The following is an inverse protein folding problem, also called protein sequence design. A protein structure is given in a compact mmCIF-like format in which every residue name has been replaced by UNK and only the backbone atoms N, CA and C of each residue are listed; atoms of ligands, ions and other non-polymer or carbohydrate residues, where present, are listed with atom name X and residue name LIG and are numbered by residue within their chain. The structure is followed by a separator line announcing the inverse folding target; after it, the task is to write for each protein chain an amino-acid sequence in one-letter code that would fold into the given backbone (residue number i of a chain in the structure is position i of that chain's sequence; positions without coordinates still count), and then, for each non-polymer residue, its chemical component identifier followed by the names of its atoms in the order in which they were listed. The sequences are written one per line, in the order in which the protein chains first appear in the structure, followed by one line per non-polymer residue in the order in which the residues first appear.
data_IF_545943242367
#
_entry.id   IF_545943242367
#
_cell.length_a   1.000
_cell.length_b   1.000
_cell.length_c   1.000
_cell.angle_alpha   90.00
_cell.angle_beta   90.00
_cell.angle_gamma   90.00
#
_symmetry.space_group_name_H-M   'P 1'
#
loop_
_entity.id
_entity.type
_entity.pdbx_description
1 polymer ?
#
# COMPACT_ATOMS: atom_id res chain seq x y z
N UNK A 1 5.53 -43.34 36.49
CA UNK A 1 4.24 -42.73 35.69
C UNK A 1 3.91 -41.84 36.90
N UNK A 2 4.69 -40.66 37.11
CA UNK A 2 4.22 -39.79 38.08
C UNK A 2 4.53 -38.67 37.85
N UNK A 3 3.41 -38.13 36.65
CA UNK A 3 3.19 -36.78 36.09
C UNK A 3 1.47 -36.62 36.39
N UNK A 4 0.99 -37.15 36.92
CA UNK A 4 -0.60 -37.41 37.00
C UNK A 4 -1.23 -36.35 37.85
N UNK A 5 -0.41 -35.76 38.77
CA UNK A 5 -0.93 -34.92 39.92
C UNK A 5 -0.72 -33.56 40.08
N UNK A 6 -0.83 -32.71 38.86
CA UNK A 6 -0.85 -31.47 38.77
C UNK A 6 -1.94 -30.66 37.65
N UNK A 7 -3.32 -31.65 37.77
CA UNK A 7 -4.37 -31.23 37.00
C UNK A 7 -4.69 -30.07 36.85
N UNK A 8 -4.90 -29.24 38.25
CA UNK A 8 -5.48 -27.91 37.93
C UNK A 8 -4.71 -26.82 37.38
N UNK A 9 -3.08 -26.87 38.08
CA UNK A 9 -2.40 -25.63 37.34
C UNK A 9 -1.59 -25.60 35.67
N UNK A 10 -1.54 -26.90 35.12
CA UNK A 10 -1.46 -27.09 34.04
C UNK A 10 -2.46 -26.59 32.91
N UNK A 11 -4.00 -26.56 33.28
CA UNK A 11 -5.77 -26.32 33.30
C UNK A 11 -5.23 -24.40 32.81
N UNK A 12 -5.06 -24.35 34.23
CA UNK A 12 -4.86 -22.40 34.45
C UNK A 12 -3.81 -21.91 33.78
N UNK A 13 -2.98 -22.23 33.45
CA UNK A 13 -1.91 -21.62 32.90
C UNK A 13 -2.05 -22.28 31.15
N UNK A 14 -2.47 -22.75 30.68
CA UNK A 14 -3.02 -22.85 29.39
C UNK A 14 -4.26 -22.16 29.21
N UNK A 15 -5.16 -21.71 29.64
CA UNK A 15 -6.14 -20.82 29.89
C UNK A 15 -5.60 -19.55 29.84
N UNK A 16 -4.37 -18.92 30.64
CA UNK A 16 -3.73 -17.78 30.92
C UNK A 16 -2.84 -17.76 29.50
N UNK A 17 -2.60 -18.35 28.40
CA UNK A 17 -1.91 -18.66 27.65
C UNK A 17 -2.90 -17.74 26.79
N UNK A 18 -4.13 -18.35 26.57
CA UNK A 18 -5.03 -17.98 25.47
C UNK A 18 -4.89 -16.57 25.59
N UNK A 19 -5.35 -16.04 27.19
CA UNK A 19 -5.87 -14.78 27.14
C UNK A 19 -5.10 -14.01 27.19
N UNK A 20 -3.49 -14.49 27.41
CA UNK A 20 -2.36 -13.55 26.72
C UNK A 20 -1.97 -13.37 25.64
N UNK A 21 -2.13 -15.01 24.63
CA UNK A 21 -2.00 -14.59 23.50
C UNK A 21 -2.50 -13.74 22.95
N UNK A 22 -4.03 -13.45 23.17
CA UNK A 22 -4.94 -12.68 22.64
C UNK A 22 -4.76 -11.31 23.22
N UNK A 23 -4.27 -10.71 23.91
CA UNK A 23 -3.87 -9.39 24.60
C UNK A 23 -2.71 -9.31 23.47
N UNK A 24 -1.75 -9.94 23.28
CA UNK A 24 -0.37 -9.71 22.56
C UNK A 24 -0.57 -9.34 21.51
N UNK A 25 -1.49 -9.81 20.82
CA UNK A 25 -2.05 -10.06 19.13
C UNK A 25 -2.75 -8.73 19.15
N UNK A 26 -3.56 -8.51 20.06
CA UNK A 26 -4.46 -7.11 19.79
C UNK A 26 -3.44 -6.09 20.13
N UNK A 27 -2.56 -6.13 21.19
CA UNK A 27 -1.68 -5.00 21.21
C UNK A 27 -0.48 -4.70 20.08
N UNK A 28 0.12 -6.10 19.17
CA UNK A 28 0.58 -6.12 18.13
C UNK A 28 0.23 -5.43 17.05
N UNK A 29 -1.28 -5.92 17.00
CA UNK A 29 -2.38 -5.30 15.30
C UNK A 29 -1.98 -3.75 15.89
N UNK A 30 -2.78 -2.82 17.10
CA UNK A 30 -2.49 -1.72 17.23
C UNK A 30 -1.53 -0.89 17.15
N UNK A 31 -0.50 -1.35 17.80
CA UNK A 31 1.59 -0.94 17.19
C UNK A 31 1.43 -0.63 15.71
N UNK A 32 1.04 -2.20 14.85
CA UNK A 32 1.46 -2.19 13.69
C UNK A 32 0.35 -1.24 12.92
N UNK A 33 -1.03 -0.79 13.33
CA UNK A 33 -1.61 0.13 12.79
C UNK A 33 -1.08 1.41 12.80
N UNK A 34 -0.36 1.89 14.35
CA UNK A 34 0.02 2.99 14.19
C UNK A 34 1.10 3.50 13.89
N UNK A 35 2.08 2.09 13.51
CA UNK A 35 3.27 3.07 12.80
C UNK A 35 3.95 2.67 11.50
N UNK A 36 2.53 2.12 10.85
CA UNK A 36 2.45 1.94 9.38
C UNK A 36 1.84 3.09 8.70
N UNK A 37 0.18 3.12 9.46
CA UNK A 37 -0.53 4.09 8.95
C UNK A 37 -0.40 5.75 9.34
N UNK A 38 0.47 5.80 10.00
CA UNK A 38 0.54 7.19 10.83
C UNK A 38 1.67 7.90 9.67
N UNK A 39 2.59 6.87 9.65
CA UNK A 39 4.06 7.27 8.54
C UNK A 39 3.58 7.56 7.24
N UNK A 40 2.72 6.16 6.70
CA UNK A 40 2.45 6.27 5.44
C UNK A 40 1.34 7.25 5.26
N UNK A 41 0.54 8.06 6.01
CA UNK A 41 -0.15 9.22 5.67
C UNK A 41 0.03 10.09 5.39
N UNK A 42 1.13 10.33 6.83
CA UNK A 42 2.32 11.23 6.37
C UNK A 42 2.99 11.97 5.49
N UNK A 43 3.48 10.50 5.07
CA UNK A 43 4.00 10.58 3.82
C UNK A 43 3.27 10.90 2.06
N UNK A 44 1.53 10.52 2.23
CA UNK A 44 0.95 10.36 1.58
C UNK A 44 0.74 12.14 1.25
N UNK A 45 0.19 12.33 2.34
CA UNK A 45 -0.36 14.03 2.92
C UNK A 45 0.99 14.91 2.30
N UNK A 46 2.36 14.30 2.41
CA UNK A 46 3.62 15.06 2.06
C UNK A 46 3.63 14.78 0.45
N UNK A 47 3.11 13.88 -0.19
CA UNK A 47 3.34 13.74 -1.32
C UNK A 47 2.35 14.62 -2.16
N UNK A 48 1.23 14.44 -1.93
CA UNK A 48 0.03 15.16 -2.49
C UNK A 48 0.50 16.89 -1.89
N UNK A 49 0.54 17.38 -0.80
CA UNK A 49 1.02 18.46 -0.78
C UNK A 49 2.14 19.23 -0.85
N UNK A 50 3.23 18.71 -1.18
CA UNK A 50 5.04 19.29 -1.87
C UNK A 50 5.23 18.21 -2.89
N UNK A 51 4.70 18.74 -3.51
CA UNK A 51 5.30 18.56 -5.36
C UNK A 51 5.74 17.07 -5.14
N UNK A 52 4.89 16.64 -5.95
CA UNK A 52 6.03 14.74 -6.49
C UNK A 52 7.07 14.57 -6.44
N UNK A 53 7.51 13.71 -4.95
CA UNK A 53 8.70 13.25 -4.75
C UNK A 53 8.85 11.68 -4.75
N UNK A 54 9.48 11.28 -6.02
CA UNK A 54 8.73 10.11 -6.83
C UNK A 54 9.50 8.87 -5.22
N UNK A 55 10.23 9.34 -4.52
CA UNK A 55 10.98 8.11 -3.73
C UNK A 55 9.88 8.16 -2.68
N UNK A 56 9.17 8.83 -2.32
CA UNK A 56 7.81 8.76 -1.37
C UNK A 56 6.78 7.58 -2.12
N UNK A 57 6.31 8.17 -3.73
CA UNK A 57 5.61 6.64 -4.39
C UNK A 57 5.85 6.11 -3.99
N UNK A 58 7.05 5.16 -3.71
CA UNK A 58 7.94 3.74 -3.68
C UNK A 58 7.37 3.18 -2.42
N UNK A 59 7.55 4.49 -1.10
CA UNK A 59 6.97 3.97 -0.15
C UNK A 59 5.69 3.93 0.11
N UNK A 60 4.43 4.84 -0.92
CA UNK A 60 3.21 4.97 -0.59
C UNK A 60 2.41 3.39 -1.69
N UNK A 61 3.13 3.05 -2.23
CA UNK A 61 2.90 1.50 -3.31
C UNK A 61 3.75 0.45 -2.23
N UNK A 62 5.24 0.53 -1.55
CA UNK A 62 5.32 -0.21 -0.70
C UNK A 62 4.21 -0.90 0.48
N UNK A 63 3.72 0.41 1.52
CA UNK A 63 2.59 0.30 2.26
C UNK A 63 1.31 0.81 1.54
N UNK A 64 0.90 0.15 0.61
CA UNK A 64 -0.52 0.62 0.01
C UNK A 64 -1.40 -0.16 1.12
N UNK A 65 -2.81 0.40 1.37
CA UNK A 65 -4.17 -0.43 1.94
C UNK A 65 -3.85 -2.12 1.60
N UNK A 66 -3.83 -2.49 0.64
CA UNK A 66 -3.95 -3.81 -0.11
C UNK A 66 -2.74 -4.71 0.68
N UNK A 67 -1.65 -4.02 0.80
CA UNK A 67 -0.71 -4.79 1.46
C UNK A 67 -0.78 -5.04 2.93
N UNK A 68 -1.09 -3.31 3.70
CA UNK A 68 -1.43 -3.97 4.80
C UNK A 68 -2.28 -4.48 5.44
N UNK A 69 -3.32 -4.57 4.82
CA UNK A 69 -4.67 -5.90 4.47
C UNK A 69 -4.22 -7.58 4.27
N UNK A 70 -3.51 -7.29 3.75
CA UNK A 70 -2.85 -8.62 3.44
C UNK A 70 -1.79 -9.17 4.65
N UNK A 71 -1.08 -7.95 5.07
CA UNK A 71 -0.31 -8.27 6.63
C UNK A 71 -1.13 -8.90 7.31
N UNK A 72 -2.02 -7.74 8.04
CA UNK A 72 -2.96 -8.05 9.14
C UNK A 72 -3.74 -8.85 8.93
N UNK A 73 -4.34 -9.63 7.83
CA UNK A 73 -5.31 -10.40 7.49
C UNK A 73 -4.20 -11.81 7.90
N UNK A 74 -2.90 -12.03 7.39
CA UNK A 74 -1.56 -13.35 7.92
C UNK A 74 -1.54 -13.19 9.17
N UNK A 75 -1.75 -11.87 10.06
CA UNK A 75 -1.42 -11.94 11.57
C UNK A 75 -2.83 -12.72 12.23
N UNK A 76 -4.29 -12.18 12.06
CA UNK A 76 -5.16 -12.47 12.52
C UNK A 76 -5.41 -14.52 11.81
N UNK A 77 -5.03 -14.72 11.40
CA UNK A 77 -5.00 -15.97 10.28
C UNK A 77 -4.37 -16.94 11.50
N UNK A 78 -3.00 -16.28 11.69
CA UNK A 78 -2.16 -17.22 12.84
C UNK A 78 -2.85 -16.89 14.20
N UNK A 79 -3.34 -15.83 14.90
CA UNK A 79 -3.56 -15.79 16.40
C UNK A 79 -4.49 -16.73 16.12
N UNK A 80 -5.71 -16.77 15.55
CA UNK A 80 -6.88 -17.75 15.22
C UNK A 80 -6.32 -19.26 15.56
N UNK A 81 -4.96 -19.29 14.34
CA UNK A 81 -4.66 -20.81 14.56
C UNK A 81 -4.18 -21.45 15.65
N UNK A 82 -3.32 -20.06 16.28
CA UNK A 82 -2.59 -20.53 17.91
C UNK A 82 -3.66 -20.37 18.79
N UNK A 83 -4.91 -20.06 18.63
CA UNK A 83 -5.66 -20.24 19.62
C UNK A 83 -6.32 -21.40 20.06
N UNK A 84 -7.12 -21.92 18.25
CA UNK A 84 -7.50 -23.04 18.30
C UNK A 84 -6.52 -24.33 18.47
N UNK A 85 -5.19 -24.15 18.23
CA UNK A 85 -3.91 -25.50 18.64
C UNK A 85 -3.96 -25.43 20.37
N UNK A 86 -4.25 -24.36 21.32
CA UNK A 86 -4.63 -24.38 22.53
C UNK A 86 -5.55 -24.87 22.71
N UNK A 87 -6.71 -24.92 22.20
CA UNK A 87 -7.78 -25.74 22.92
C UNK A 87 -7.97 -26.89 22.35
N UNK A 88 -7.50 -27.40 21.47
CA UNK A 88 -7.57 -28.58 20.99
C UNK A 88 -6.48 -29.53 22.33
N UNK A 89 -5.40 -28.58 22.57
CA UNK A 89 -4.28 -29.49 23.77
C UNK A 89 -5.13 -29.04 24.98
N UNK A 90 -5.96 -28.27 25.36
CA UNK A 90 -6.85 -28.06 26.30
C UNK A 90 -7.80 -29.11 26.65
N UNK A 91 -8.39 -29.87 25.52
CA UNK A 91 -9.15 -30.66 25.08
C UNK A 91 -8.96 -32.35 25.39
N UNK A 92 -7.89 -32.71 25.14
CA UNK A 92 -6.80 -33.87 25.22
C UNK A 92 -6.38 -33.69 26.62
N UNK A 93 -6.02 -33.02 27.49
CA UNK A 93 -5.45 -32.74 28.86
C UNK A 93 -6.99 -32.60 30.03
N UNK A 94 -7.80 -31.58 29.72
CA UNK A 94 -9.05 -31.85 30.93
C UNK A 94 -9.89 -33.02 31.00
N UNK A 95 -9.73 -33.45 32.26
CA UNK A 95 -10.25 -34.06 33.07
C UNK A 95 -12.02 -34.05 34.08
N UNK A 96 -12.32 -32.82 33.48
CA UNK A 96 -13.39 -31.92 34.41
C UNK A 96 -14.10 -31.32 33.54
N UNK A 97 -15.33 -31.38 33.05
CA UNK A 97 -16.46 -30.99 32.28
C UNK A 97 -16.25 -29.52 32.30
N UNK A 98 -16.77 -29.03 34.10
CA UNK A 98 -16.44 -27.49 34.04
C UNK A 98 -15.31 -26.60 33.24
N UNK A 99 -14.29 -27.23 33.94
CA UNK A 99 -12.80 -26.61 33.35
C UNK A 99 -13.02 -26.43 31.55
N UNK A 100 -13.69 -27.58 30.94
CA UNK A 100 -13.81 -27.49 29.51
C UNK A 100 -14.83 -26.88 28.92
N UNK A 101 -15.92 -26.61 29.91
CA UNK A 101 -17.07 -25.74 28.91
C UNK A 101 -16.50 -24.19 29.48
N UNK A 102 -15.77 -23.87 30.61
CA UNK A 102 -14.76 -22.01 30.49
C UNK A 102 -13.99 -22.25 29.33
N UNK A 103 -12.93 -23.37 28.96
CA UNK A 103 -11.67 -22.67 28.52
C UNK A 103 -12.75 -23.07 26.80
N UNK A 104 -13.53 -23.75 26.55
CA UNK A 104 -14.74 -23.17 25.31
C UNK A 104 -15.01 -21.94 25.36
N UNK A 105 -15.74 -21.17 26.52
CA UNK A 105 -16.07 -20.22 26.59
C UNK A 105 -15.07 -19.08 26.15
N UNK A 106 -13.59 -19.20 26.96
CA UNK A 106 -12.68 -18.20 26.72
C UNK A 106 -12.02 -18.28 25.50
N UNK A 107 -12.18 -19.64 24.35
CA UNK A 107 -11.91 -19.84 23.29
C UNK A 107 -12.50 -18.98 22.72
N UNK A 108 -14.37 -18.55 22.53
CA UNK A 108 -14.52 -18.06 21.75
C UNK A 108 -14.78 -16.91 21.87
N UNK A 109 -14.74 -16.14 23.51
CA UNK A 109 -14.64 -14.99 23.22
C UNK A 109 -13.49 -14.49 23.20
N UNK A 110 -12.27 -15.13 23.01
CA UNK A 110 -10.55 -14.31 22.74
C UNK A 110 -10.84 -14.54 20.91
N UNK A 111 -11.28 -15.20 20.52
CA UNK A 111 -11.64 -15.36 18.96
C UNK A 111 -12.59 -14.21 18.49
N UNK A 112 -13.87 -13.82 18.79
CA UNK A 112 -14.25 -12.85 18.42
C UNK A 112 -14.19 -11.58 18.76
N UNK A 113 -13.13 -11.43 20.06
CA UNK A 113 -12.16 -9.89 19.98
C UNK A 113 -11.30 -9.92 19.40
N UNK A 114 -10.52 -10.78 18.80
CA UNK A 114 -9.77 -10.86 17.77
C UNK A 114 -10.15 -10.22 16.36
N UNK A 115 -10.96 -10.85 15.87
CA UNK A 115 -12.28 -11.15 14.86
C UNK A 115 -12.57 -9.05 15.13
N UNK A 116 -12.87 -8.76 15.68
CA UNK A 116 -13.60 -7.60 16.49
C UNK A 116 -12.29 -6.23 16.56
N UNK A 117 -11.13 -7.01 16.92
CA UNK A 117 -10.34 -5.91 16.95
C UNK A 117 -9.47 -5.30 15.34
N UNK A 118 -9.94 -6.73 14.55
CA UNK A 118 -9.77 -6.62 12.95
C UNK A 118 -10.21 -6.15 12.90
N UNK A 119 -11.61 -6.07 12.31
CA UNK A 119 -12.61 -5.37 11.33
C UNK A 119 -12.47 -4.08 11.87
N UNK A 120 -12.48 -3.56 13.27
CA UNK A 120 -12.26 -2.24 13.85
C UNK A 120 -10.98 -1.67 12.93
N UNK A 121 -9.76 -1.77 13.55
CA UNK A 121 -8.92 -1.41 12.74
C UNK A 121 -8.64 -1.13 11.16
N UNK A 122 -9.47 -2.34 10.49
CA UNK A 122 -9.45 -2.42 8.81
C UNK A 122 -10.62 -1.53 8.69
N UNK A 123 -11.37 -0.91 9.40
CA UNK A 123 -12.29 -0.27 8.94
C UNK A 123 -11.84 1.38 9.06
N UNK A 124 -11.20 1.79 10.48
CA UNK A 124 -11.04 2.74 10.55
C UNK A 124 -9.66 3.20 9.41
N UNK A 125 -8.42 2.00 9.08
CA UNK A 125 -7.92 2.71 8.13
C UNK A 125 -8.46 2.54 6.74
N UNK A 126 -9.47 2.27 6.45
CA UNK A 126 -10.30 2.33 5.28
C UNK A 126 -11.02 3.23 4.93
N UNK A 127 -11.45 3.80 6.45
CA UNK A 127 -11.74 5.39 6.15
C UNK A 127 -10.89 6.54 6.04
N UNK A 128 -9.41 5.93 7.00
CA UNK A 128 -9.08 7.54 7.03
C UNK A 128 -7.91 7.43 5.31
N UNK A 129 -7.78 5.85 4.98
CA UNK A 129 -7.14 5.57 3.66
C UNK A 129 -8.45 6.79 2.30
N UNK A 130 -9.25 6.01 3.08
CA UNK A 130 -10.53 7.41 1.49
C UNK A 130 -10.49 7.92 1.64
N UNK A 131 -10.45 8.89 2.72
CA UNK A 131 -10.30 10.19 3.24
C UNK A 131 -9.33 10.85 2.56
N UNK A 132 -8.32 10.17 2.59
CA UNK A 132 -7.24 10.93 2.02
C UNK A 132 -6.95 10.37 0.18
N UNK A 133 -7.81 9.52 0.10
CA UNK A 133 -7.87 9.49 -1.48
C UNK A 133 -9.07 10.31 -2.35
N UNK A 134 -9.72 11.39 -1.27
CA UNK A 134 -11.35 11.74 -1.65
C UNK A 134 -10.18 13.27 -2.21
N UNK A 135 -10.75 13.16 -3.68
CA UNK A 135 -10.05 13.69 -4.23
C UNK A 135 -11.01 13.82 -5.17
N UNK A 136 -11.71 15.04 -5.08
CA UNK A 136 -12.43 16.12 -5.82
C UNK A 136 -12.41 16.16 -7.46
N UNK A 137 -13.20 16.52 -8.37
CA UNK A 137 -12.44 16.60 -9.73
C UNK A 137 -12.13 18.14 -9.63
N UNK A 138 -12.68 19.00 -8.74
CA UNK A 138 -12.44 20.26 -8.64
C UNK A 138 -10.29 20.42 -7.73
N UNK A 139 -10.49 19.36 -7.33
CA UNK A 139 -9.32 19.28 -6.63
C UNK A 139 -7.75 19.16 -7.31
N UNK A 140 -8.94 17.91 -8.63
CA UNK A 140 -7.88 17.30 -9.30
C UNK A 140 -7.36 18.47 -10.22
N UNK A 141 -8.43 19.18 -10.72
CA UNK A 141 -8.21 20.86 -11.53
C UNK A 141 -7.10 21.52 -11.21
N UNK A 142 -7.35 22.03 -9.88
CA UNK A 142 -6.64 22.88 -9.24
C UNK A 142 -5.26 22.64 -9.57
N UNK A 143 -5.09 20.94 -8.61
CA UNK A 143 -3.85 20.43 -9.11
C UNK A 143 -3.03 20.51 -10.28
N UNK A 144 -3.96 19.96 -10.74
CA UNK A 144 -3.19 19.73 -12.74
C UNK A 144 -2.91 21.86 -13.33
N UNK A 145 -3.70 22.61 -12.63
CA UNK A 145 -3.30 24.15 -13.15
C UNK A 145 -2.29 24.75 -12.00
N UNK A 146 -1.95 23.95 -10.67
CA UNK A 146 -0.90 24.43 -10.47
C UNK A 146 0.32 23.82 -10.95
N UNK A 147 0.22 22.62 -11.43
CA UNK A 147 1.61 22.42 -11.87
C UNK A 147 1.99 22.50 -13.41
N UNK A 148 0.55 23.09 -14.18
CA UNK A 148 0.77 24.05 -15.35
C UNK A 148 1.25 25.31 -15.24
N UNK A 149 1.05 25.86 -14.10
CA UNK A 149 1.76 27.42 -13.67
C UNK A 149 2.65 27.17 -13.99
N UNK A 150 3.18 26.10 -12.25
CA UNK A 150 4.82 25.72 -11.77
C UNK A 150 5.83 25.25 -12.45
N UNK A 151 5.18 24.54 -13.98
CA UNK A 151 6.14 23.89 -14.82
C UNK A 151 6.40 24.60 -16.08
N UNK A 152 5.12 25.64 -16.87
CA UNK A 152 4.85 26.57 -17.39
C UNK A 152 4.07 26.35 -18.53
N UNK A 153 3.32 27.09 -19.36
CA UNK A 153 2.27 26.75 -20.25
C UNK A 153 2.17 26.55 -21.58
N UNK A 154 3.68 26.60 -21.70
CA UNK A 154 4.16 25.85 -23.13
C UNK A 154 4.40 24.22 -22.88
N UNK A 155 3.25 23.31 -23.38
CA UNK A 155 3.09 22.07 -22.92
C UNK A 155 3.52 21.35 -24.18
N UNK A 156 4.68 21.12 -24.80
CA UNK A 156 5.32 19.77 -25.53
C UNK A 156 5.64 18.84 -25.44
N UNK A 157 5.07 18.30 -25.55
CA UNK A 157 5.56 16.44 -26.07
C UNK A 157 7.05 16.93 -26.03
N UNK A 158 8.10 16.12 -25.34
CA UNK A 158 9.46 16.11 -25.02
C UNK A 158 9.82 14.26 -25.02
N UNK A 159 10.89 13.70 -26.37
CA UNK A 159 10.96 12.81 -26.51
C UNK A 159 11.84 12.34 -25.29
N UNK A 160 11.11 10.88 -24.99
CA UNK A 160 12.25 9.94 -24.05
C UNK A 160 12.32 8.84 -24.63
N UNK A 161 13.54 8.17 -24.79
CA UNK A 161 14.18 7.33 -24.55
C UNK A 161 14.84 6.56 -24.45
N UNK A 162 15.31 5.34 -24.19
CA UNK A 162 16.17 4.56 -23.31
C UNK A 162 17.48 4.21 -24.31
N UNK A 163 18.88 4.33 -23.55
CA UNK A 163 19.89 3.91 -24.46
C UNK A 163 20.00 2.18 -24.60
N UNK A 164 19.43 1.83 -23.41
CA UNK A 164 19.23 0.19 -23.74
C UNK A 164 18.06 -0.18 -24.64
N UNK A 165 18.74 -1.09 -25.67
CA UNK A 165 18.35 -1.92 -26.66
C UNK A 165 17.92 -3.81 -25.65
N UNK A 166 17.75 -4.03 -24.91
CA UNK A 166 17.04 -5.62 -23.95
C UNK A 166 16.46 -6.24 -24.66
N UNK A 167 16.58 -7.62 -25.33
CA UNK A 167 16.06 -8.30 -25.57
C UNK A 167 14.30 -8.37 -25.56
N UNK A 168 13.78 -7.98 -26.55
CA UNK A 168 12.06 -8.55 -27.09
C UNK A 168 11.16 -8.34 -25.79
N UNK A 169 10.90 -8.50 -24.44
CA UNK A 169 9.97 -8.24 -23.82
C UNK A 169 10.40 -7.07 -22.67
N UNK A 170 11.07 -6.04 -22.65
CA UNK A 170 11.07 -4.78 -22.18
C UNK A 170 10.46 -3.96 -22.43
N UNK A 171 9.77 -3.25 -21.62
CA UNK A 171 9.05 -1.94 -20.95
C UNK A 171 9.64 -0.64 -22.31
N UNK A 172 9.62 -0.52 -23.09
CA UNK A 172 10.16 0.83 -23.26
C UNK A 172 9.18 1.83 -23.00
N UNK A 173 10.14 3.05 -22.34
CA UNK A 173 9.73 4.11 -21.64
C UNK A 173 9.02 5.15 -23.01
N UNK A 174 9.35 4.69 -24.12
CA UNK A 174 8.10 5.11 -25.69
C UNK A 174 6.81 4.65 -25.69
N UNK A 175 6.79 3.21 -25.25
CA UNK A 175 5.47 2.57 -25.10
C UNK A 175 4.61 2.78 -24.10
N UNK A 176 5.33 3.82 -23.20
CA UNK A 176 4.81 3.72 -21.80
C UNK A 176 4.01 5.00 -21.86
N UNK A 177 4.71 5.79 -22.46
CA UNK A 177 4.27 7.40 -23.11
C UNK A 177 2.75 7.18 -24.01
N UNK A 178 3.25 6.51 -24.81
CA UNK A 178 2.27 6.26 -26.13
C UNK A 178 1.42 5.64 -25.42
N UNK A 179 1.06 4.52 -24.03
CA UNK A 179 -0.22 4.05 -23.35
C UNK A 179 -1.05 4.87 -22.61
N UNK A 180 -0.03 6.11 -21.77
CA UNK A 180 -0.88 7.20 -21.97
C UNK A 180 -1.33 8.05 -22.42
N UNK A 181 -0.76 8.32 -23.45
CA UNK A 181 -1.15 9.76 -23.96
C UNK A 181 -2.47 9.21 -24.89
N UNK A 182 -2.67 7.49 -25.26
CA UNK A 182 -4.12 6.92 -25.58
C UNK A 182 -4.90 6.72 -24.54
N UNK A 183 -4.75 6.64 -23.21
CA UNK A 183 -5.25 6.72 -22.32
C UNK A 183 -6.15 7.73 -21.85
N UNK A 184 -5.76 9.10 -22.04
CA UNK A 184 -6.10 10.50 -21.83
C UNK A 184 -6.84 10.60 -22.41
N UNK A 185 -6.33 10.47 -24.01
CA UNK A 185 -7.43 10.56 -24.83
C UNK A 185 -8.84 10.44 -25.15
N UNK A 186 -8.98 8.72 -24.74
CA UNK A 186 -10.11 8.26 -23.83
C UNK A 186 -11.19 8.17 -22.78
N UNK A 187 -10.33 9.46 -22.08
CA UNK A 187 -11.03 10.22 -20.80
C UNK A 187 -12.26 11.38 -21.12
N UNK A 188 -13.23 10.97 -20.77
CA UNK A 188 -14.62 11.92 -21.38
C UNK A 188 -15.47 12.78 -20.02
N UNK A 189 -15.61 13.89 -20.37
CA UNK A 189 -16.57 14.45 -19.16
C UNK A 189 -17.83 13.53 -18.42
N UNK A 190 -17.59 13.72 -17.49
CA UNK A 190 -17.49 15.28 -16.73
C UNK A 190 -16.47 15.04 -15.65
N UNK A 191 -15.83 13.76 -15.27
CA UNK A 191 -14.52 13.76 -14.50
C UNK A 191 -13.21 13.46 -14.96
N UNK A 192 -13.02 14.10 -15.89
CA UNK A 192 -11.78 14.34 -16.71
C UNK A 192 -10.66 14.51 -15.82
N UNK A 193 -10.41 15.23 -15.27
CA UNK A 193 -9.48 15.58 -14.26
C UNK A 193 -9.03 14.56 -12.49
N UNK A 194 -10.18 13.93 -12.51
CA UNK A 194 -10.04 13.07 -11.38
C UNK A 194 -9.35 11.78 -11.80
N UNK A 195 -10.19 11.68 -13.26
CA UNK A 195 -9.76 10.25 -14.22
C UNK A 195 -7.72 10.21 -14.55
N UNK A 196 -7.58 11.43 -14.72
CA UNK A 196 -6.42 11.94 -15.03
C UNK A 196 -5.47 11.94 -13.67
N UNK A 197 -5.79 12.35 -13.08
CA UNK A 197 -4.86 12.11 -11.54
C UNK A 197 -5.11 10.37 -11.19
N UNK A 198 -5.75 9.52 -11.41
CA UNK A 198 -5.56 8.61 -11.29
C UNK A 198 -4.28 7.49 -11.82
N UNK A 199 -4.60 8.45 -13.19
CA UNK A 199 -3.85 7.94 -14.25
C UNK A 199 -2.41 8.31 -14.25
N UNK A 200 -1.93 9.88 -13.93
CA UNK A 200 -0.90 10.42 -13.21
C UNK A 200 -0.12 9.83 -12.34
N UNK A 201 -1.08 9.13 -11.46
CA UNK A 201 -0.07 8.44 -10.14
C UNK A 201 0.64 7.14 -11.08
N UNK A 202 -0.50 6.32 -11.86
CA UNK A 202 0.40 5.17 -12.36
C UNK A 202 1.19 5.47 -13.34
N UNK A 203 1.32 6.49 -14.16
CA UNK A 203 2.20 7.04 -14.76
C UNK A 203 3.43 6.91 -14.49
N UNK A 204 3.83 8.04 -13.29
CA UNK A 204 4.82 8.44 -12.46
C UNK A 204 5.70 6.82 -11.76
N UNK A 205 4.82 5.61 -11.36
CA UNK A 205 5.03 4.76 -10.70
C UNK A 205 5.64 3.54 -11.51
N UNK A 206 4.78 3.77 -13.22
CA UNK A 206 5.05 2.95 -14.26
C UNK A 206 6.64 3.46 -14.31
N UNK A 207 6.64 4.57 -14.84
CA UNK A 207 8.21 5.29 -15.25
C UNK A 207 9.16 5.28 -14.35
N UNK A 208 9.26 5.22 -13.16
CA UNK A 208 9.71 5.41 -11.90
C UNK A 208 10.47 3.87 -11.49
N UNK A 209 9.63 2.62 -12.04
CA UNK A 209 10.15 1.28 -11.94
C UNK A 209 10.82 1.14 -13.37
N UNK A 210 10.69 1.76 -14.36
CA UNK A 210 11.74 1.30 -15.69
C UNK A 210 12.91 1.10 -14.94
N UNK A 211 13.00 2.82 -14.48
CA UNK A 211 14.53 3.42 -14.33
C UNK A 211 14.73 2.91 -13.08
N UNK A 212 14.34 2.41 -12.16
CA UNK A 212 14.83 1.83 -11.36
C UNK A 212 15.52 0.19 -11.66
N UNK A 213 14.31 -0.66 -12.09
CA UNK A 213 14.80 -2.23 -12.43
C UNK A 213 15.97 -2.04 -13.10
N UNK A 214 15.91 -0.64 -14.10
CA UNK A 214 17.49 -0.47 -14.96
C UNK A 214 18.45 0.21 -14.27
N UNK A 215 18.28 0.57 -13.60
CA UNK A 215 19.51 1.85 -12.48
C UNK A 215 20.31 0.14 -11.57
N UNK A 216 19.43 -0.85 -11.05
CA UNK A 216 20.04 -1.56 -10.09
C UNK A 216 21.47 -2.56 -10.89
N UNK A 217 21.52 -2.45 -12.73
CA UNK A 217 22.08 -3.12 -13.49
C UNK A 217 23.05 -2.15 -13.98
N UNK A 218 22.19 -1.51 -13.92
CA UNK A 218 23.48 0.29 -14.86
C UNK A 218 22.99 1.19 -14.39
N UNK A 219 23.87 1.94 -14.16
CA UNK A 219 24.08 3.75 -13.34
C UNK A 219 23.39 4.69 -14.33
N UNK A 220 22.69 5.61 -13.22
CA UNK A 220 21.24 6.23 -13.58
C UNK A 220 21.50 6.83 -14.91
N UNK A 221 22.73 6.79 -16.11
CA UNK A 221 22.80 7.68 -17.34
C UNK A 221 22.33 7.06 -18.42
N UNK A 222 21.18 6.15 -18.25
CA UNK A 222 20.30 4.96 -19.59
C UNK A 222 19.23 6.06 -20.47
N UNK A 223 18.85 6.99 -19.75
CA UNK A 223 17.67 7.79 -20.45
C UNK A 223 18.04 9.17 -21.08
N UNK A 224 17.18 8.86 -22.15
CA UNK A 224 17.50 10.07 -22.76
C UNK A 224 16.37 10.75 -22.89
N UNK A 225 16.86 12.11 -22.64
CA UNK A 225 15.73 13.57 -22.91
C UNK A 225 16.35 13.97 -23.67
N UNK A 226 15.59 14.15 -24.95
CA UNK A 226 16.03 14.92 -26.41
C UNK A 226 17.17 14.39 -27.20
N UNK A 227 17.37 13.20 -26.48
CA UNK A 227 18.99 12.30 -27.02
C UNK A 227 20.22 13.29 -26.08
N UNK A 228 19.79 13.71 -25.06
CA UNK A 228 21.02 13.88 -24.19
C UNK A 228 20.48 13.36 -22.85
N UNK A 229 21.50 12.86 -22.30
CA UNK A 229 21.70 11.81 -20.51
C UNK A 229 21.15 13.24 -19.66
N UNK A 230 20.50 12.80 -18.68
CA UNK A 230 19.89 13.88 -17.52
C UNK A 230 19.46 13.15 -16.69
N UNK A 231 20.38 14.08 -15.10
CA UNK A 231 19.91 13.48 -14.40
C UNK A 231 18.29 12.99 -13.77
N UNK A 232 17.94 12.36 -12.53
CA UNK A 232 16.51 12.38 -12.04
C UNK A 232 15.97 12.97 -12.25
N UNK A 233 16.22 14.28 -11.66
CA UNK A 233 15.15 15.78 -11.49
C UNK A 233 14.72 16.45 -12.55
N UNK A 234 15.49 16.33 -13.42
CA UNK A 234 14.95 16.32 -14.84
C UNK A 234 14.57 15.58 -15.67
N UNK A 235 14.51 14.50 -15.37
CA UNK A 235 13.39 13.57 -16.19
C UNK A 235 12.27 13.36 -15.08
N UNK A 236 11.93 13.89 -14.12
CA UNK A 236 10.66 14.07 -13.35
C UNK A 236 9.89 15.08 -13.40
N UNK A 237 10.66 15.81 -14.22
CA UNK A 237 9.94 17.15 -14.49
C UNK A 237 8.99 17.10 -16.31
N UNK A 238 10.25 16.46 -16.84
CA UNK A 238 9.85 15.60 -18.26
C UNK A 238 8.78 14.68 -18.07
N UNK A 239 8.69 13.73 -17.73
CA UNK A 239 7.23 13.13 -17.00
C UNK A 239 5.94 13.77 -16.74
N UNK A 240 6.06 14.45 -16.09
CA UNK A 240 5.24 15.82 -15.46
C UNK A 240 4.82 16.51 -16.87
N UNK A 241 5.90 17.29 -17.64
CA UNK A 241 5.86 17.95 -18.98
C UNK A 241 4.80 17.37 -19.87
N UNK A 242 5.09 15.99 -19.75
CA UNK A 242 4.64 15.30 -20.94
C UNK A 242 3.27 14.71 -20.50
N UNK A 243 2.78 14.45 -19.45
CA UNK A 243 1.37 14.42 -18.99
C UNK A 243 0.76 15.24 -19.28
N UNK A 244 1.12 16.27 -18.52
CA UNK A 244 0.19 17.64 -18.76
C UNK A 244 0.21 18.02 -20.35
N UNK A 245 0.89 17.96 -21.35
CA UNK A 245 0.87 17.63 -22.92
C UNK A 245 -0.26 17.14 -23.17
N UNK A 246 -0.64 15.56 -23.05
CA UNK A 246 -1.51 14.33 -23.03
C UNK A 246 -3.06 14.65 -21.84
N UNK A 247 -3.03 16.04 -21.29
CA UNK A 247 -4.08 16.42 -20.40
C UNK A 247 -4.64 17.16 -21.04
N UNK A 248 -3.50 18.34 -21.50
CA UNK A 248 -4.22 19.55 -22.25
C UNK A 248 -4.53 19.69 -23.92
N UNK A 249 -3.35 19.03 -24.44
CA UNK A 249 -3.06 19.08 -25.70
C UNK A 249 -4.11 17.91 -26.96
N UNK A 250 -5.05 17.01 -26.34
CA UNK A 250 -5.84 16.60 -26.70
C UNK A 250 -7.04 17.11 -27.89
N UNK A 251 -6.23 17.63 -28.17
CA UNK A 251 -7.22 17.47 -29.86
C UNK A 251 -7.31 16.02 -30.35
#
# INVERSE_FOLDING_TARGET
MILAKTSSFYEYLLIALIIFSTLFLSHTMFIFKKTYINRNMKYMNEYFNKIIDLDKLNTINKYSFKKYFNLSGKFMITGIIVNVIFSIILYFTLNVDNILIISILILILSSTILIFVFIYNNVLVYIKYKKANDFSENDAFDYFNNLKNKYGTELSEITLKTTISMNKNHFSVEKIQMKFKRLLRKIRKPDIYLKAYNEFKNYLYVNYMCLTRYSMIVNTSNILVDEKHVDIEKYKLVLIKNFLSYLYNND
#
